data_IF_625567346248
#
_entry.id   IF_625567346248
#
_cell.length_a   1.000
_cell.length_b   1.000
_cell.length_c   1.000
_cell.angle_alpha   90.00
_cell.angle_beta   90.00
_cell.angle_gamma   90.00
#
_symmetry.space_group_name_H-M   'P 1'
#
loop_
_entity.id
_entity.type
_entity.pdbx_description
1 polymer ?
#
# COMPACT_ATOMS: atom_id res chain seq x y z
N UNK A 1 -11.09 35.59 -27.62
CA UNK A 1 -9.74 35.49 -26.79
C UNK A 1 -9.91 34.19 -25.62
N UNK A 2 -9.07 33.85 -26.38
CA UNK A 2 -9.29 32.47 -25.11
C UNK A 2 -9.05 32.67 -23.25
N UNK A 3 -9.50 32.27 -22.66
CA UNK A 3 -9.27 32.45 -21.27
C UNK A 3 -8.21 31.22 -20.77
N UNK A 4 -7.35 31.27 -20.68
CA UNK A 4 -6.47 30.11 -19.86
C UNK A 4 -7.22 29.60 -18.20
N UNK A 5 -8.23 28.36 -18.22
CA UNK A 5 -8.37 28.08 -16.97
C UNK A 5 -7.01 27.18 -17.13
N UNK A 6 -6.55 27.42 -16.11
CA UNK A 6 -5.41 26.68 -15.46
C UNK A 6 -5.68 26.02 -14.48
N UNK A 7 -6.42 24.76 -14.94
CA UNK A 7 -7.18 23.50 -13.54
C UNK A 7 -5.60 23.84 -12.51
N UNK A 8 -6.43 23.91 -11.01
CA UNK A 8 -5.12 24.09 -10.51
C UNK A 8 -4.91 22.44 -10.21
N UNK A 9 -3.36 22.37 -9.85
CA UNK A 9 -2.72 21.19 -9.78
C UNK A 9 -3.52 20.44 -8.72
N UNK A 10 -4.32 18.97 -8.85
CA UNK A 10 -4.42 18.14 -7.88
C UNK A 10 -3.72 18.73 -6.72
N UNK A 11 -4.57 18.47 -5.37
CA UNK A 11 -3.88 18.88 -4.44
C UNK A 11 -2.72 17.77 -3.75
N UNK A 12 -1.79 18.13 -3.51
CA UNK A 12 -0.56 17.76 -3.28
C UNK A 12 -1.15 16.71 -2.11
N UNK A 13 -1.15 15.43 -2.15
CA UNK A 13 -1.55 14.96 -1.04
C UNK A 13 -0.79 14.26 -0.29
N UNK A 14 -0.33 15.67 0.71
CA UNK A 14 0.16 15.35 1.96
C UNK A 14 1.76 16.01 1.87
N UNK A 15 2.29 16.64 3.12
CA UNK A 15 3.84 16.68 3.02
C UNK A 15 4.33 15.33 3.11
N UNK A 16 3.71 14.14 3.49
CA UNK A 16 4.38 13.03 3.76
C UNK A 16 4.90 12.06 2.25
N UNK A 17 4.29 12.27 1.07
CA UNK A 17 4.65 11.75 -0.06
C UNK A 17 5.39 12.48 -0.75
N UNK A 18 5.67 14.12 -0.36
CA UNK A 18 7.17 14.55 -1.18
C UNK A 18 8.42 14.22 0.08
N UNK A 19 8.14 13.82 1.47
CA UNK A 19 9.11 13.24 1.91
C UNK A 19 9.46 12.43 1.84
N UNK A 20 8.69 11.41 1.55
CA UNK A 20 8.86 9.65 0.63
C UNK A 20 9.24 9.97 -0.90
N UNK A 21 8.83 10.59 -1.25
CA UNK A 21 9.60 11.29 -2.78
C UNK A 21 11.05 11.57 -2.87
N UNK A 22 11.41 12.53 -2.22
CA UNK A 22 12.56 12.61 -1.90
C UNK A 22 13.30 11.77 -1.22
N UNK A 23 13.58 11.33 -0.78
CA UNK A 23 14.43 10.49 0.62
C UNK A 23 13.71 8.89 -0.47
N UNK A 24 13.08 8.66 -1.19
CA UNK A 24 13.17 7.41 -1.90
C UNK A 24 14.35 6.91 -2.81
N UNK A 25 15.07 8.30 -3.34
CA UNK A 25 16.00 8.05 -4.27
C UNK A 25 17.31 7.69 -3.54
N UNK A 26 17.75 8.36 -2.43
CA UNK A 26 19.08 8.44 -1.47
C UNK A 26 18.88 6.77 -1.11
N UNK A 27 17.33 6.33 -0.52
CA UNK A 27 17.40 5.05 0.02
C UNK A 27 17.40 3.68 -0.82
N UNK A 28 17.12 3.51 -2.35
CA UNK A 28 16.82 2.59 -3.32
C UNK A 28 18.19 3.15 -3.64
N UNK A 29 18.94 3.84 -3.73
CA UNK A 29 20.89 4.14 -3.61
C UNK A 29 21.04 3.22 -2.97
N UNK A 30 21.14 3.15 -1.90
CA UNK A 30 21.95 2.32 -0.89
C UNK A 30 21.32 0.98 -0.45
N UNK A 31 19.73 0.59 -0.50
CA UNK A 31 19.35 -0.76 -0.51
C UNK A 31 19.15 -1.32 -1.42
N UNK A 32 18.76 -0.55 -3.15
CA UNK A 32 18.60 -1.39 -4.16
C UNK A 32 17.17 -2.20 -3.99
N UNK A 33 17.31 -3.20 -4.32
CA UNK A 33 16.32 -4.55 -4.45
C UNK A 33 15.53 -4.93 -3.21
N UNK A 34 15.90 -4.60 -2.37
CA UNK A 34 15.90 -4.83 -0.85
C UNK A 34 14.92 -3.79 -0.32
N UNK A 35 15.03 -3.01 -0.72
CA UNK A 35 13.96 -1.55 -0.53
C UNK A 35 12.19 -2.26 -1.05
N UNK A 36 11.46 -2.07 -0.21
CA UNK A 36 10.06 -1.54 -1.18
C UNK A 36 8.90 -0.97 0.16
N UNK A 37 8.70 0.47 -0.58
CA UNK A 37 7.46 0.76 -0.13
C UNK A 37 5.68 0.41 0.17
N UNK A 38 5.73 0.39 1.05
CA UNK A 38 3.59 -0.27 1.46
C UNK A 38 3.14 0.82 1.40
N UNK A 39 2.01 0.61 0.63
CA UNK A 39 0.46 1.51 0.30
C UNK A 39 -0.30 1.09 0.49
N UNK A 40 -1.62 1.72 0.58
CA UNK A 40 -2.96 1.22 -0.02
C UNK A 40 -2.92 1.43 -1.67
N UNK A 41 -3.56 0.80 -1.98
CA UNK A 41 -3.86 0.92 -3.34
C UNK A 41 -5.25 1.74 -4.20
N UNK A 42 -4.43 2.35 -4.41
CA UNK A 42 -5.37 3.87 -5.17
C UNK A 42 -5.78 3.52 -6.46
N UNK A 43 -6.53 3.24 -7.10
CA UNK A 43 -6.55 3.08 -8.77
C UNK A 43 -5.84 4.25 -9.81
N UNK A 44 -6.50 5.60 -8.82
CA UNK A 44 -6.14 6.83 -9.93
C UNK A 44 -4.61 6.73 -9.96
N UNK A 45 -4.17 6.49 -8.42
CA UNK A 45 -2.59 7.17 -8.39
C UNK A 45 -1.78 5.73 -9.14
N UNK A 46 -2.13 4.69 -9.07
CA UNK A 46 -1.38 4.00 -9.82
C UNK A 46 -1.15 3.71 -11.41
N UNK A 47 -2.43 3.84 -12.09
CA UNK A 47 -2.61 4.09 -13.37
C UNK A 47 -1.71 5.26 -13.82
N UNK A 48 -0.73 6.17 -13.19
CA UNK A 48 -0.42 7.11 -13.36
C UNK A 48 1.02 7.17 -13.23
N UNK A 49 1.16 6.56 -12.17
CA UNK A 49 2.50 6.97 -11.25
C UNK A 49 3.57 5.55 -10.82
N UNK A 50 2.19 4.26 -11.48
CA UNK A 50 2.88 2.72 -11.09
C UNK A 50 2.85 2.10 -12.09
N UNK A 51 4.13 1.51 -12.58
CA UNK A 51 4.37 0.50 -13.35
C UNK A 51 4.03 -0.81 -12.54
N UNK A 52 3.07 -1.50 -13.25
CA UNK A 52 2.91 -3.17 -12.08
C UNK A 52 3.57 -4.16 -12.85
N UNK A 53 4.31 -4.36 -11.69
CA UNK A 53 5.49 -5.77 -12.36
C UNK A 53 5.42 -6.55 -11.61
N UNK A 54 5.92 -8.03 -11.90
CA UNK A 54 6.15 -9.24 -11.65
C UNK A 54 7.38 -9.05 -10.00
N UNK A 55 6.79 -9.32 -8.77
CA UNK A 55 8.10 -8.87 -7.75
C UNK A 55 9.51 -9.82 -8.01
N UNK A 56 10.58 -9.37 -8.49
CA UNK A 56 11.90 -10.26 -8.50
C UNK A 56 12.07 -11.17 -6.94
N UNK A 57 11.30 -11.08 -6.15
CA UNK A 57 11.90 -11.85 -4.53
C UNK A 57 10.99 -12.94 -4.68
N UNK A 58 11.40 -14.10 -4.93
CA UNK A 58 10.36 -15.33 -4.58
C UNK A 58 9.21 -15.49 -3.74
N UNK A 59 10.20 -14.99 -2.52
CA UNK A 59 9.47 -15.08 -0.89
C UNK A 59 8.44 -14.05 -1.42
N UNK A 60 8.74 -12.62 -1.64
CA UNK A 60 7.41 -11.75 -2.30
C UNK A 60 6.33 -12.26 -3.25
N UNK A 61 6.79 -12.98 -3.93
CA UNK A 61 5.74 -13.29 -4.91
C UNK A 61 5.24 -14.23 -4.53
N UNK A 62 5.47 -15.85 -3.54
CA UNK A 62 4.79 -16.63 -2.46
C UNK A 62 3.92 -15.65 -2.03
N UNK A 63 4.07 -14.73 -1.21
CA UNK A 63 3.79 -14.32 -0.16
C UNK A 63 2.13 -13.44 -0.62
N UNK A 64 2.22 -12.84 -1.93
CA UNK A 64 1.20 -11.99 -2.74
C UNK A 64 0.29 -13.21 -3.44
N UNK A 65 0.92 -14.16 -4.10
CA UNK A 65 0.16 -15.22 -4.58
C UNK A 65 -0.84 -16.15 -3.06
N UNK A 66 -0.41 -16.11 -1.81
CA UNK A 66 -1.30 -16.55 -0.43
C UNK A 66 -1.86 -16.04 -0.38
N UNK A 67 -1.90 -14.16 -0.18
CA UNK A 67 -2.46 -13.81 0.01
C UNK A 67 -3.91 -13.38 -0.83
N UNK A 68 -3.31 -13.63 -2.42
CA UNK A 68 -4.56 -13.03 -3.58
C UNK A 68 -5.36 -14.55 -2.81
N UNK A 69 -4.96 -15.70 -3.23
CA UNK A 69 -5.76 -16.96 -2.90
C UNK A 69 -6.82 -16.82 -1.58
N UNK A 70 -6.36 -16.36 -0.60
CA UNK A 70 -7.05 -16.04 0.79
C UNK A 70 -8.01 -14.88 0.06
N UNK A 71 -8.52 -14.27 -0.82
CA UNK A 71 -9.66 -13.60 -0.93
C UNK A 71 -8.91 -11.51 -0.58
N UNK A 72 -7.47 -11.44 -0.60
CA UNK A 72 -6.96 -10.23 0.04
C UNK A 72 -6.73 -10.07 -1.71
N UNK A 73 -6.18 -8.45 -2.53
CA UNK A 73 -5.99 -8.03 -3.35
C UNK A 73 -4.29 -7.37 -3.39
N UNK A 74 -3.17 -7.72 -3.64
CA UNK A 74 -1.81 -6.99 -3.49
C UNK A 74 -1.29 -7.26 -5.03
N UNK A 75 -0.57 -5.81 -5.03
CA UNK A 75 -0.05 -5.71 -5.91
C UNK A 75 1.36 -5.43 -5.90
N UNK A 76 2.02 -5.44 -6.93
CA UNK A 76 3.57 -5.09 -6.90
C UNK A 76 3.97 -4.18 -8.32
N UNK A 77 4.84 -3.57 -7.87
CA UNK A 77 5.03 -2.43 -8.97
C UNK A 77 6.12 -1.84 -8.08
N UNK A 78 6.47 -0.75 -9.47
CA UNK A 78 7.50 0.08 -9.68
C UNK A 78 6.82 1.71 -9.31
N UNK A 79 7.37 2.04 -8.73
CA UNK A 79 7.29 3.98 -8.92
C UNK A 79 7.81 4.54 -9.79
N UNK A 80 7.00 5.30 -11.10
CA UNK A 80 8.15 5.92 -11.78
C UNK A 80 8.43 6.98 -11.22
N UNK A 81 9.62 7.40 -10.25
CA UNK A 81 9.85 8.47 -9.70
C UNK A 81 11.18 8.55 -9.35
N UNK A 82 11.85 9.33 -9.30
CA UNK A 82 13.75 9.10 -9.34
C UNK A 82 13.56 8.34 -8.46
N UNK A 83 14.98 7.52 -8.56
CA UNK A 83 15.18 5.95 -7.93
C UNK A 83 14.41 4.74 -8.20
N UNK A 84 13.14 4.62 -8.82
CA UNK A 84 12.17 4.09 -9.10
C UNK A 84 12.41 2.58 -8.03
N UNK A 85 12.25 3.08 -6.58
CA UNK A 85 11.59 2.00 -6.03
C UNK A 85 10.77 1.12 -6.32
N UNK A 86 10.76 -0.38 -5.24
CA UNK A 86 9.41 -0.86 -5.67
C UNK A 86 8.36 -0.37 -4.39
N UNK A 87 7.17 -0.80 -4.56
CA UNK A 87 5.87 -0.92 -4.19
C UNK A 87 5.35 -1.76 -4.08
N UNK A 88 4.35 -2.62 -2.81
CA UNK A 88 3.57 -3.28 -2.64
C UNK A 88 2.65 -2.52 -2.51
N UNK A 89 1.14 -2.62 -2.59
CA UNK A 89 -0.11 -1.62 -2.88
C UNK A 89 -1.20 -2.46 -2.60
N UNK A 90 -1.74 -2.56 -1.34
CA UNK A 90 -2.60 -3.58 -0.79
C UNK A 90 -4.53 -2.83 -1.24
N UNK A 91 -4.85 -3.92 -1.57
CA UNK A 91 -6.57 -3.02 -1.77
C UNK A 91 -7.17 -3.65 -0.28
N UNK A 92 -7.18 -2.20 -0.11
CA UNK A 92 -8.25 -2.55 1.43
C UNK A 92 -9.91 -2.83 0.88
N UNK A 93 -9.98 -2.29 -0.43
CA UNK A 93 -11.63 -2.31 -0.67
C UNK A 93 -12.16 -3.64 -0.81
N UNK A 94 -11.16 -4.56 -1.86
CA UNK A 94 -11.10 -6.08 -2.01
C UNK A 94 -11.23 -6.93 -0.66
N UNK A 95 -10.07 -6.09 0.46
CA UNK A 95 -10.54 -6.69 2.33
C UNK A 95 -11.36 -6.29 3.04
N UNK A 96 -12.68 -5.38 2.33
CA UNK A 96 -13.36 -4.87 3.28
C UNK A 96 -14.36 -6.30 4.02
N UNK A 97 -14.66 -6.96 3.58
CA UNK A 97 -15.44 -8.34 3.68
C UNK A 97 -14.98 -9.15 5.42
N UNK A 98 -13.74 -8.38 5.69
CA UNK A 98 -13.18 -9.03 7.04
C UNK A 98 -13.00 -8.07 8.03
N UNK A 99 -13.94 -6.67 7.51
CA UNK A 99 -13.33 -5.49 8.06
C UNK A 99 -14.36 -5.46 9.82
N UNK A 100 -15.45 -6.35 9.70
CA UNK A 100 -15.91 -6.15 11.08
C UNK A 100 -15.21 -7.28 12.42
N UNK A 101 -14.40 -8.47 11.78
CA UNK A 101 -13.72 -9.12 12.13
C UNK A 101 -12.57 -8.46 12.76
N UNK A 102 -11.86 -8.07 12.34
CA UNK A 102 -10.53 -7.36 12.28
C UNK A 102 -10.83 -6.00 13.41
N UNK A 103 -12.00 -5.43 13.20
CA UNK A 103 -12.61 -4.34 14.49
C UNK A 103 -12.66 -4.98 15.82
N UNK A 104 -12.93 -6.43 15.76
CA UNK A 104 -13.19 -6.95 16.81
C UNK A 104 -11.84 -7.43 17.69
N UNK A 105 -11.39 -7.63 16.61
CA UNK A 105 -9.83 -8.29 16.96
C UNK A 105 -9.14 -7.11 17.49
N UNK A 106 -9.19 -6.53 17.08
CA UNK A 106 -8.36 -4.42 17.49
C UNK A 106 -9.00 -4.24 19.10
N UNK A 107 -10.35 -4.51 18.94
CA UNK A 107 -11.62 -4.20 20.06
C UNK A 107 -10.38 -4.80 21.22
N UNK A 108 -10.42 -6.16 21.24
CA UNK A 108 -10.10 -7.37 22.15
C UNK A 108 -8.75 -7.42 22.46
N UNK A 109 -7.54 -7.04 21.89
CA UNK A 109 -6.07 -6.70 21.38
C UNK A 109 -6.02 -5.37 22.67
N UNK A 110 -6.84 -4.61 22.16
CA UNK A 110 -5.75 -2.76 22.41
C UNK A 110 -7.21 -1.90 22.96
N UNK A 111 -8.30 -2.39 22.88
CA UNK A 111 -9.10 -1.53 23.15
C UNK A 111 -9.93 -0.24 22.47
N UNK A 112 -9.53 -0.53 21.21
CA UNK A 112 -9.70 0.61 20.05
C UNK A 112 -10.58 0.39 19.27
N UNK A 113 -11.75 1.74 19.81
CA UNK A 113 -13.07 1.34 19.05
C UNK A 113 -13.31 2.16 17.69
N UNK A 114 -13.52 1.26 16.56
CA UNK A 114 -13.50 2.35 15.54
C UNK A 114 -14.89 2.78 14.77
N UNK A 115 -15.37 4.04 15.13
CA UNK A 115 -17.05 4.26 14.57
C UNK A 115 -17.38 3.40 13.07
N UNK A 116 -18.35 3.04 13.05
CA UNK A 116 -18.54 2.73 11.36
C UNK A 116 -18.91 3.41 10.09
N UNK A 117 -19.21 4.58 11.04
CA UNK A 117 -19.32 5.61 9.30
C UNK A 117 -17.93 6.51 9.27
N UNK A 118 -16.86 6.25 10.23
CA UNK A 118 -15.52 6.54 9.83
C UNK A 118 -14.73 5.59 9.00
N UNK A 119 -14.94 6.52 7.45
CA UNK A 119 -14.15 5.61 6.62
C UNK A 119 -12.79 5.41 6.16
N UNK A 120 -12.30 7.00 6.73
CA UNK A 120 -10.73 6.47 7.07
C UNK A 120 -10.02 6.26 7.83
N UNK A 121 -10.57 5.98 8.92
CA UNK A 121 -10.67 4.96 10.40
C UNK A 121 -10.58 3.66 10.06
N UNK A 122 -11.84 2.77 9.05
CA UNK A 122 -12.07 2.13 8.41
C UNK A 122 -10.79 0.95 7.66
N UNK A 123 -10.46 1.89 6.86
CA UNK A 123 -9.37 2.00 5.84
C UNK A 123 -8.12 1.65 6.49
N UNK A 124 -7.79 2.70 7.67
CA UNK A 124 -6.59 2.68 8.05
C UNK A 124 -6.75 1.01 8.72
N UNK A 125 -8.09 0.78 9.71
CA UNK A 125 -7.48 -0.50 9.96
C UNK A 125 -7.52 -1.83 9.30
N UNK A 126 -7.96 -1.68 8.25
CA UNK A 126 -7.75 -2.75 7.10
C UNK A 126 -6.70 -2.84 6.45
N UNK A 127 -6.19 -1.83 5.82
CA UNK A 127 -4.60 -1.83 5.61
C UNK A 127 -3.40 -2.18 6.83
N UNK A 128 -3.45 -2.12 8.13
CA UNK A 128 -2.91 -2.42 9.23
C UNK A 128 -2.85 -3.52 9.32
N UNK A 129 -3.66 -4.42 9.37
CA UNK A 129 -3.60 -5.69 9.27
C UNK A 129 -3.24 -6.37 8.32
N UNK A 130 -3.82 -5.86 7.02
CA UNK A 130 -3.12 -6.53 5.65
C UNK A 130 -1.55 -6.09 5.81
N UNK A 131 -0.92 -5.21 6.10
CA UNK A 131 0.66 -4.84 6.35
C UNK A 131 0.69 -5.85 7.59
N UNK A 132 0.14 -6.05 8.54
CA UNK A 132 1.10 -6.81 9.61
C UNK A 132 0.99 -8.32 8.80
N UNK A 133 -0.08 -8.93 8.06
CA UNK A 133 -0.09 -10.18 7.63
C UNK A 133 0.70 -10.59 6.21
N UNK A 134 1.18 -9.56 5.17
CA UNK A 134 1.90 -8.98 4.16
C UNK A 134 3.67 -9.34 5.31
N UNK A 135 4.01 -8.70 5.99
CA UNK A 135 4.98 -9.02 7.06
C UNK A 135 5.11 -10.63 7.71
N UNK A 136 4.24 -10.81 7.97
CA UNK A 136 4.28 -11.94 8.46
C UNK A 136 4.38 -13.40 7.48
N UNK A 137 3.33 -13.05 6.73
CA UNK A 137 3.85 -14.11 5.51
C UNK A 137 4.81 -14.08 4.77
N UNK A 138 5.54 -13.23 4.48
CA UNK A 138 7.29 -12.66 3.87
C UNK A 138 8.44 -13.59 4.88
N UNK A 139 7.82 -12.98 6.30
CA UNK A 139 8.98 -13.83 7.09
C UNK A 139 8.64 -15.59 7.03
N UNK A 140 7.06 -16.03 7.29
CA UNK A 140 6.68 -17.10 7.17
C UNK A 140 7.47 -18.35 6.10
N UNK A 141 7.46 -17.58 4.89
CA UNK A 141 7.99 -18.50 3.76
C UNK A 141 9.62 -18.72 3.79
N UNK A 142 9.89 -18.71 4.84
CA UNK A 142 11.34 -19.08 4.50
C UNK A 142 11.31 -20.11 5.74
N UNK A 143 10.69 -21.49 4.88
CA UNK A 143 10.85 -22.79 5.33
C UNK A 143 11.11 -23.69 3.68
#
# INVERSE_FOLDING_TARGET
MGGCVSNPPPPAVGGIYTVLQTKAKITSDEWGENYFLLGPYLEQNVRTQVELIDPPHPAVRRTIDSMNAKGCKVYFGRWLIEGGPYVVLLDVGATAWSLDRWKTELWDSCAIGVPWYDREANDAVLFGFLTAWFLGEVRGGGA
#
